data_IF_573889863166
#
_entry.id   IF_573889863166
#
_cell.length_a   1.000
_cell.length_b   1.000
_cell.length_c   1.000
_cell.angle_alpha   90.00
_cell.angle_beta   90.00
_cell.angle_gamma   90.00
#
_symmetry.space_group_name_H-M   'P 1'
#
loop_
_entity.id
_entity.type
_entity.pdbx_description
1 polymer ?
#
# COMPACT_ATOMS: atom_id res chain seq x y z
N UNK A 1 -30.31 -66.02 -40.19
CA UNK A 1 -30.64 -66.16 -41.35
C UNK A 1 -32.15 -65.23 -41.71
N UNK A 2 -32.24 -64.83 -42.92
CA UNK A 2 -33.00 -64.23 -43.29
C UNK A 2 -33.93 -62.68 -42.82
N UNK A 3 -33.25 -61.53 -42.93
CA UNK A 3 -34.61 -60.69 -44.10
C UNK A 3 -35.38 -60.16 -43.57
N UNK A 4 -35.42 -59.04 -43.40
CA UNK A 4 -36.69 -57.97 -43.97
C UNK A 4 -36.09 -56.50 -44.26
N UNK A 5 -35.80 -57.06 -45.58
CA UNK A 5 -36.05 -55.12 -46.04
C UNK A 5 -37.07 -54.37 -45.98
N UNK A 6 -37.37 -53.02 -45.58
CA UNK A 6 -38.36 -52.38 -45.79
C UNK A 6 -37.49 -51.11 -46.64
N UNK A 7 -37.99 -50.95 -47.69
CA UNK A 7 -37.97 -50.12 -48.22
C UNK A 7 -37.43 -48.52 -48.29
N UNK A 8 -36.24 -48.50 -48.46
CA UNK A 8 -36.03 -47.26 -48.85
C UNK A 8 -36.68 -46.69 -50.56
N UNK A 9 -37.48 -46.34 -49.93
CA UNK A 9 -38.59 -45.07 -50.72
C UNK A 9 -38.99 -43.70 -50.78
N UNK A 10 -38.56 -43.23 -51.23
CA UNK A 10 -39.19 -41.67 -51.25
C UNK A 10 -38.96 -40.84 -50.37
N UNK A 11 -37.90 -40.05 -49.70
CA UNK A 11 -37.72 -39.04 -48.92
C UNK A 11 -37.70 -37.74 -50.15
N UNK A 12 -38.50 -36.84 -50.05
CA UNK A 12 -38.52 -35.60 -51.04
C UNK A 12 -36.98 -34.91 -50.24
N UNK A 13 -36.41 -34.49 -51.10
CA UNK A 13 -35.47 -33.42 -50.97
C UNK A 13 -35.79 -32.04 -51.47
N UNK A 14 -36.33 -31.71 -50.73
CA UNK A 14 -37.32 -30.33 -50.64
C UNK A 14 -36.34 -29.36 -49.38
N UNK A 15 -35.31 -28.23 -49.64
CA UNK A 15 -34.96 -27.22 -50.93
C UNK A 15 -35.82 -26.65 -49.86
N UNK A 16 -35.73 -25.79 -48.60
CA UNK A 16 -35.96 -24.92 -47.85
C UNK A 16 -34.50 -23.73 -47.58
N UNK A 17 -33.58 -23.97 -48.94
CA UNK A 17 -32.56 -22.49 -48.70
C UNK A 17 -33.52 -21.06 -48.27
N UNK A 18 -33.51 -20.52 -47.08
CA UNK A 18 -34.26 -19.54 -46.82
C UNK A 18 -32.65 -18.65 -47.36
N UNK A 19 -32.69 -17.77 -48.14
CA UNK A 19 -31.70 -16.78 -48.54
C UNK A 19 -32.30 -15.94 -47.50
N UNK A 20 -31.48 -15.75 -46.40
CA UNK A 20 -31.34 -14.59 -45.75
C UNK A 20 -30.82 -13.25 -46.41
N UNK A 21 -31.62 -12.24 -46.01
CA UNK A 21 -31.80 -11.35 -46.66
C UNK A 21 -29.98 -10.48 -46.39
N UNK A 22 -29.46 -10.06 -47.59
CA UNK A 22 -27.79 -9.68 -47.17
C UNK A 22 -28.42 -8.68 -46.12
N UNK A 23 -27.61 -8.70 -44.94
CA UNK A 23 -27.61 -7.90 -44.08
C UNK A 23 -27.12 -6.21 -44.41
N UNK A 24 -27.89 -5.55 -43.84
CA UNK A 24 -27.56 -4.05 -43.39
C UNK A 24 -26.28 -4.12 -42.68
N UNK A 25 -25.27 -3.18 -43.40
CA UNK A 25 -24.23 -3.43 -42.49
C UNK A 25 -24.38 -3.02 -41.01
N UNK A 26 -24.10 -3.82 -40.11
CA UNK A 26 -24.76 -3.44 -38.91
C UNK A 26 -23.09 -2.25 -38.10
N UNK A 27 -22.10 -2.23 -39.11
CA UNK A 27 -21.04 -1.29 -38.77
C UNK A 27 -21.20 0.30 -38.34
N UNK A 28 -22.16 0.48 -39.53
CA UNK A 28 -22.85 2.11 -39.66
C UNK A 28 -23.55 2.38 -38.58
N UNK A 29 -24.40 1.76 -38.20
CA UNK A 29 -24.82 2.14 -36.59
C UNK A 29 -24.46 2.29 -35.55
N UNK A 30 -23.54 1.38 -35.37
CA UNK A 30 -22.95 0.93 -34.24
C UNK A 30 -21.16 1.60 -34.46
N UNK A 31 -20.94 2.45 -35.44
CA UNK A 31 -20.07 3.23 -35.33
C UNK A 31 -20.27 4.35 -34.93
N UNK A 32 -21.62 5.25 -35.47
CA UNK A 32 -22.45 6.11 -34.65
C UNK A 32 -22.79 6.04 -33.21
N UNK A 33 -23.00 5.17 -32.81
CA UNK A 33 -23.48 4.67 -31.29
C UNK A 33 -21.69 4.99 -30.21
N UNK A 34 -20.88 4.34 -31.14
CA UNK A 34 -19.77 4.15 -30.47
C UNK A 34 -19.07 5.62 -30.34
N UNK A 35 -18.90 6.43 -31.48
CA UNK A 35 -18.67 7.65 -31.20
C UNK A 35 -19.37 8.79 -30.85
N UNK A 36 -20.91 8.45 -30.61
CA UNK A 36 -21.48 9.53 -29.48
C UNK A 36 -21.22 8.84 -28.27
N UNK A 37 -20.74 7.57 -28.27
CA UNK A 37 -19.91 7.55 -26.60
C UNK A 37 -18.81 7.84 -25.89
N UNK A 38 -18.06 7.85 -27.50
CA UNK A 38 -16.67 8.74 -27.03
C UNK A 38 -16.73 9.75 -26.69
N UNK A 39 -17.55 10.70 -27.63
CA UNK A 39 -17.95 12.16 -27.50
C UNK A 39 -18.44 12.73 -26.33
N UNK A 40 -19.14 11.79 -25.68
CA UNK A 40 -20.11 12.07 -24.58
C UNK A 40 -18.52 12.00 -23.08
N UNK A 41 -18.04 10.34 -23.47
CA UNK A 41 -16.70 10.28 -22.67
C UNK A 41 -16.00 11.55 -22.85
N UNK A 42 -15.70 11.64 -23.72
CA UNK A 42 -14.57 12.63 -23.67
C UNK A 42 -14.85 14.17 -23.07
N UNK A 43 -16.68 14.46 -23.72
CA UNK A 43 -17.10 15.89 -22.52
C UNK A 43 -17.10 15.66 -21.19
N UNK A 44 -17.74 14.20 -20.98
CA UNK A 44 -17.54 14.30 -19.49
C UNK A 44 -16.20 14.31 -18.35
N UNK A 45 -14.89 13.76 -19.57
CA UNK A 45 -13.69 13.86 -18.70
C UNK A 45 -12.80 15.01 -18.53
N UNK A 46 -13.21 16.00 -19.75
CA UNK A 46 -13.07 17.39 -19.79
C UNK A 46 -13.55 18.63 -19.17
N UNK A 47 -14.85 18.06 -18.67
CA UNK A 47 -15.31 18.58 -17.58
C UNK A 47 -15.05 18.49 -16.03
N UNK A 48 -15.09 17.16 -16.01
CA UNK A 48 -14.22 16.71 -15.09
C UNK A 48 -12.86 17.27 -14.79
N UNK A 49 -11.93 17.27 -15.85
CA UNK A 49 -10.69 17.92 -15.71
C UNK A 49 -10.59 19.56 -15.31
N UNK A 50 -11.45 19.93 -16.46
CA UNK A 50 -11.63 21.88 -15.64
C UNK A 50 -12.05 21.89 -14.14
N UNK A 51 -13.31 21.26 -14.18
CA UNK A 51 -13.75 20.98 -12.55
C UNK A 51 -12.51 20.79 -11.82
N UNK A 52 -11.54 19.79 -11.69
CA UNK A 52 -10.58 19.52 -11.20
C UNK A 52 -9.12 20.67 -10.93
N UNK A 53 -9.19 21.36 -11.82
CA UNK A 53 -8.18 22.32 -11.92
C UNK A 53 -9.10 24.03 -11.32
N UNK A 54 -10.24 23.58 -11.26
CA UNK A 54 -10.71 24.80 -10.55
C UNK A 54 -11.02 24.72 -9.15
N UNK A 55 -11.20 23.24 -9.22
CA UNK A 55 -10.68 23.09 -7.25
C UNK A 55 -9.48 23.41 -6.46
N UNK A 56 -8.34 22.91 -7.43
CA UNK A 56 -7.12 22.84 -6.86
C UNK A 56 -6.43 24.80 -6.36
N UNK A 57 -7.54 25.08 -5.02
CA UNK A 57 -6.70 26.62 -4.77
C UNK A 57 -5.61 25.88 -4.68
N UNK A 58 -3.98 26.73 -5.00
CA UNK A 58 -2.79 27.29 -4.61
C UNK A 58 -2.89 26.89 -3.25
N UNK A 59 -2.76 26.33 -2.46
CA UNK A 59 -2.29 26.55 -0.58
C UNK A 59 -1.26 27.19 -0.84
N UNK A 60 -1.21 28.23 -0.73
CA UNK A 60 -0.34 29.36 -0.27
C UNK A 60 0.04 28.86 1.19
N UNK A 61 0.66 28.06 1.48
CA UNK A 61 1.03 27.30 2.59
C UNK A 61 2.78 27.00 2.54
N UNK A 62 2.94 28.36 2.25
CA UNK A 62 4.45 28.54 2.94
C UNK A 62 5.30 27.60 3.86
N UNK A 63 5.95 26.58 3.75
CA UNK A 63 6.39 25.44 4.52
C UNK A 63 6.66 26.44 5.88
N UNK A 64 5.66 26.31 6.87
CA UNK A 64 5.82 26.49 8.07
C UNK A 64 7.52 26.20 8.72
N UNK A 65 8.24 27.12 9.14
CA UNK A 65 9.81 26.81 9.95
C UNK A 65 9.36 25.87 11.02
N UNK A 66 9.42 24.36 10.76
CA UNK A 66 9.65 23.76 11.89
C UNK A 66 10.10 24.14 12.62
N UNK A 67 9.66 24.45 14.08
CA UNK A 67 9.89 24.91 15.30
C UNK A 67 11.61 23.80 15.49
N UNK A 68 12.64 24.56 15.31
CA UNK A 68 13.94 24.39 16.05
C UNK A 68 13.91 23.24 16.81
N UNK A 69 14.17 22.07 16.86
CA UNK A 69 14.16 21.37 18.14
C UNK A 69 14.49 22.20 19.70
N UNK A 70 13.78 22.07 20.26
CA UNK A 70 14.28 23.12 21.56
C UNK A 70 15.79 22.42 22.14
N UNK A 71 16.59 23.86 22.13
CA UNK A 71 17.79 23.91 22.76
C UNK A 71 18.04 23.99 24.44
N UNK A 72 18.19 22.77 24.43
CA UNK A 72 18.55 22.18 25.70
C UNK A 72 19.63 21.67 25.83
N UNK A 73 20.50 21.49 26.72
CA UNK A 73 21.51 21.14 27.16
C UNK A 73 22.03 20.01 25.92
N UNK A 74 23.69 19.99 25.40
CA UNK A 74 23.34 19.25 24.30
C UNK A 74 23.89 17.83 25.03
N UNK A 75 23.23 16.43 24.57
CA UNK A 75 23.02 15.57 25.58
C UNK A 75 24.20 14.21 24.92
N UNK A 76 24.93 13.79 25.47
CA UNK A 76 25.92 13.01 24.85
C UNK A 76 25.66 11.47 25.40
N UNK A 77 25.70 10.04 24.43
CA UNK A 77 25.40 9.26 24.57
C UNK A 77 26.01 8.62 25.55
N UNK A 78 27.60 8.77 25.36
CA UNK A 78 28.34 8.19 26.11
C UNK A 78 28.36 9.15 27.55
N UNK A 79 27.94 9.63 28.17
CA UNK A 79 28.64 10.76 29.21
C UNK A 79 27.16 10.49 30.18
N UNK A 80 25.72 10.62 29.42
CA UNK A 80 24.51 10.77 29.86
C UNK A 80 23.40 9.52 30.12
N UNK A 81 23.95 9.04 28.81
CA UNK A 81 23.16 7.65 28.21
C UNK A 81 23.58 6.54 28.92
N UNK A 82 24.35 6.50 28.69
CA UNK A 82 25.30 4.65 28.75
C UNK A 82 25.30 4.48 30.48
N UNK A 83 25.64 5.43 30.91
CA UNK A 83 26.08 5.29 32.47
C UNK A 83 24.48 4.47 33.07
N UNK A 84 23.87 5.52 32.69
CA UNK A 84 21.81 5.02 33.27
C UNK A 84 22.27 3.63 32.69
N UNK A 85 22.38 3.15 31.49
CA UNK A 85 21.72 1.76 30.41
C UNK A 85 22.79 0.90 31.58
N UNK A 86 24.12 1.28 31.82
CA UNK A 86 25.21 0.39 32.54
C UNK A 86 24.49 -0.24 33.86
N UNK A 87 24.18 1.01 34.82
CA UNK A 87 23.20 0.98 35.88
C UNK A 87 22.08 0.13 36.09
N UNK A 88 21.00 0.43 35.35
CA UNK A 88 19.81 -0.30 35.04
C UNK A 88 19.36 -1.42 34.18
N UNK A 89 19.66 -1.22 32.96
CA UNK A 89 19.73 -2.38 31.67
C UNK A 89 20.11 -3.35 31.58
N UNK A 90 21.61 -3.06 31.49
CA UNK A 90 22.57 -3.85 31.17
C UNK A 90 22.70 -5.15 31.82
N UNK A 91 22.34 -5.24 32.70
CA UNK A 91 22.14 -6.56 34.05
C UNK A 91 21.30 -7.88 32.79
N UNK A 92 20.35 -7.47 31.69
CA UNK A 92 19.96 -7.97 30.90
C UNK A 92 20.45 -7.77 29.37
N UNK A 93 19.88 -6.51 28.99
CA UNK A 93 20.55 -6.23 27.72
C UNK A 93 21.91 -5.20 27.30
N UNK A 94 22.94 -5.98 28.40
CA UNK A 94 24.01 -6.05 27.89
C UNK A 94 25.13 -6.87 27.26
N UNK A 95 26.76 -6.49 27.37
CA UNK A 95 27.50 -7.54 26.91
C UNK A 95 27.24 -8.88 27.47
N UNK A 96 27.23 -9.83 26.05
CA UNK A 96 27.00 -11.05 26.54
C UNK A 96 25.77 -11.18 27.45
N UNK A 97 24.53 -11.00 27.74
CA UNK A 97 23.40 -11.04 27.72
C UNK A 97 22.31 -9.90 27.06
N UNK A 98 21.66 -10.28 25.83
CA UNK A 98 20.67 -9.53 24.70
C UNK A 98 19.56 -10.26 25.16
N UNK A 99 18.57 -9.83 26.43
CA UNK A 99 17.26 -10.32 26.06
C UNK A 99 16.52 -10.17 25.13
N UNK A 100 15.56 -10.46 24.31
CA UNK A 100 14.76 -10.08 23.30
C UNK A 100 15.52 -9.83 22.11
N UNK A 101 17.04 -10.07 22.10
CA UNK A 101 18.04 -10.06 21.34
C UNK A 101 18.43 -7.96 21.09
N UNK A 102 18.03 -7.32 22.61
CA UNK A 102 18.54 -6.13 22.62
C UNK A 102 19.77 -6.12 23.10
N UNK A 103 20.63 -5.02 22.85
CA UNK A 103 22.32 -4.46 23.57
C UNK A 103 21.97 -3.21 23.70
N UNK A 104 22.12 -2.52 24.63
CA UNK A 104 21.98 -1.24 25.41
C UNK A 104 23.64 -1.18 25.60
N UNK A 105 24.54 -1.84 25.12
CA UNK A 105 25.97 -1.61 25.71
C UNK A 105 26.88 -0.75 24.95
N UNK A 106 26.49 -0.49 23.70
CA UNK A 106 26.80 1.06 22.64
C UNK A 106 25.79 1.11 22.42
N UNK A 107 26.57 2.85 21.48
CA UNK A 107 25.64 3.41 20.62
C UNK A 107 25.08 2.49 19.77
N UNK A 108 25.94 2.05 19.14
CA UNK A 108 25.89 0.91 17.97
C UNK A 108 24.94 -0.17 18.38
N UNK A 109 24.93 -0.41 18.88
CA UNK A 109 23.93 -1.61 19.56
C UNK A 109 22.65 -0.92 19.89
N UNK A 110 22.33 0.19 20.47
CA UNK A 110 21.01 0.71 20.54
C UNK A 110 20.43 0.92 19.77
N UNK A 111 21.10 1.27 18.63
CA UNK A 111 20.71 1.80 17.00
C UNK A 111 20.55 0.43 16.32
N UNK A 112 21.36 -0.50 16.52
CA UNK A 112 20.84 -1.65 15.73
C UNK A 112 19.52 -2.43 16.05
N UNK A 113 19.17 -2.38 17.36
CA UNK A 113 17.65 -2.42 17.80
C UNK A 113 17.63 -3.27 18.56
N UNK A 114 16.19 -4.68 18.26
CA UNK A 114 16.27 -5.45 19.33
C UNK A 114 15.96 -7.03 18.12
N UNK A 115 15.86 -7.94 18.49
CA UNK A 115 15.73 -9.20 17.41
C UNK A 115 14.20 -8.35 17.28
N UNK A 116 13.68 -7.91 17.36
CA UNK A 116 12.23 -7.30 16.99
C UNK A 116 11.80 -5.92 16.30
N UNK A 117 13.38 -5.27 15.87
CA UNK A 117 13.52 -4.57 14.96
C UNK A 117 13.52 -2.98 15.88
N UNK A 118 13.90 -1.73 15.46
CA UNK A 118 14.68 -1.03 15.68
C UNK A 118 13.56 -0.29 17.25
N UNK A 119 14.40 0.12 18.14
CA UNK A 119 14.15 0.55 19.50
C UNK A 119 14.04 2.24 19.73
N UNK A 120 14.57 2.76 18.76
CA UNK A 120 15.13 4.07 18.72
C UNK A 120 14.60 4.59 17.69
N UNK A 121 13.75 5.48 17.38
CA UNK A 121 13.15 6.37 16.26
C UNK A 121 14.16 7.57 16.54
N UNK A 122 14.97 7.97 15.33
CA UNK A 122 15.75 9.22 15.30
C UNK A 122 14.69 10.52 15.75
N UNK A 123 15.44 12.14 16.32
CA UNK A 123 14.34 13.01 15.92
C UNK A 123 12.43 12.82 16.78
N UNK A 124 12.38 11.73 17.31
CA UNK A 124 11.23 11.60 17.93
C UNK A 124 11.56 10.47 19.40
N UNK A 125 11.32 11.06 20.41
CA UNK A 125 11.21 10.33 21.89
C UNK A 125 10.30 9.39 21.72
N UNK A 126 9.12 10.05 21.32
CA UNK A 126 7.51 9.65 21.69
C UNK A 126 7.23 8.74 21.26
N UNK A 127 7.97 8.15 19.70
CA UNK A 127 7.73 7.03 18.98
C UNK A 127 8.72 5.86 18.89
N UNK A 128 10.18 5.97 19.64
CA UNK A 128 10.40 4.93 20.14
C UNK A 128 10.31 4.28 21.30
N UNK A 129 10.11 2.84 20.73
CA UNK A 129 9.39 1.55 21.32
C UNK A 129 10.36 1.42 22.55
N UNK A 130 11.90 2.25 23.05
CA UNK A 130 12.89 1.89 24.17
C UNK A 130 12.22 3.04 24.71
N UNK A 131 11.36 4.34 24.85
CA UNK A 131 10.85 5.39 25.79
C UNK A 131 9.21 4.82 26.26
N UNK A 132 8.60 4.00 25.13
CA UNK A 132 7.14 3.29 25.35
C UNK A 132 7.78 2.66 26.56
N UNK A 133 8.48 1.73 26.38
CA UNK A 133 8.69 0.56 27.68
C UNK A 133 9.25 1.31 28.78
N UNK A 134 9.95 2.15 28.81
CA UNK A 134 10.49 3.04 30.01
C UNK A 134 9.42 3.72 30.77
N UNK A 135 8.20 4.23 30.38
CA UNK A 135 7.15 4.79 30.67
C UNK A 135 6.33 4.07 30.90
N UNK A 136 6.08 2.77 29.93
CA UNK A 136 4.74 2.62 31.01
C UNK A 136 5.51 1.12 31.98
N UNK A 137 6.43 1.28 32.56
CA UNK A 137 7.16 0.59 33.67
C UNK A 137 7.01 -1.09 32.90
N UNK A 138 7.09 -1.48 31.77
CA UNK A 138 6.93 -2.86 31.81
C UNK A 138 8.29 -3.08 31.74
N UNK A 139 9.58 -3.10 32.04
CA UNK A 139 10.90 -3.38 32.66
C UNK A 139 11.13 -2.53 33.67
N UNK A 140 12.18 -3.82 34.36
CA UNK A 140 11.75 -5.14 34.43
C UNK A 140 10.51 -6.26 34.28
N UNK A 141 10.77 -7.00 33.64
CA UNK A 141 9.22 -7.94 33.51
C UNK A 141 9.26 -8.59 35.50
N UNK A 142 8.16 -8.41 36.02
CA UNK A 142 7.99 -8.55 37.30
C UNK A 142 8.13 -10.20 37.42
#
# INVERSE_FOLDING_TARGET
MASRRKTMKDRPVEGSSTVSPPGAPIAARQILRQVAVIVVVVVVWTAVLVGYLALTKPSDEAPEATPAPPQGPEVSFSADVLPIFEVRCQSCHGTGRAEAGLSLASHADVIAGSGYGPVVTADSAKTSRLVEIIVSGDMPPG
#
